data_IF_368778631161
#
_entry.id   IF_368778631161
#
_cell.length_a   1.000
_cell.length_b   1.000
_cell.length_c   1.000
_cell.angle_alpha   90.00
_cell.angle_beta   90.00
_cell.angle_gamma   90.00
#
_symmetry.space_group_name_H-M   'P 1'
#
loop_
_entity.id
_entity.type
_entity.pdbx_description
1 polymer ?
#
# COMPACT_ATOMS: atom_id res chain seq x y z
N UNK A 1 18.40 7.54 -6.65
CA UNK A 1 18.74 7.80 -8.28
C UNK A 1 17.56 7.56 -8.86
N UNK A 2 16.85 6.49 -9.31
CA UNK A 2 15.51 6.50 -9.52
C UNK A 2 14.14 7.79 -9.45
N UNK A 3 13.97 8.03 -8.13
CA UNK A 3 12.84 9.09 -8.32
C UNK A 3 13.55 10.42 -7.89
N UNK A 4 14.59 11.05 -8.35
CA UNK A 4 15.39 11.90 -8.35
C UNK A 4 15.64 12.51 -9.67
N UNK A 5 15.44 11.48 -10.87
CA UNK A 5 15.90 11.62 -12.00
C UNK A 5 14.67 11.78 -13.00
N UNK A 6 13.31 11.44 -12.37
CA UNK A 6 11.41 11.10 -12.61
C UNK A 6 11.77 12.81 -12.16
N UNK A 7 11.50 13.08 -10.55
CA UNK A 7 11.31 14.41 -10.38
C UNK A 7 11.91 15.46 -11.32
N UNK A 8 13.20 15.61 -11.73
CA UNK A 8 13.73 16.46 -13.25
C UNK A 8 13.28 16.15 -14.35
N UNK A 9 12.59 15.21 -14.56
CA UNK A 9 11.69 15.10 -15.28
C UNK A 9 10.26 15.71 -15.56
N UNK A 10 10.12 16.00 -14.62
CA UNK A 10 8.40 16.95 -14.26
C UNK A 10 7.37 15.63 -13.80
N UNK A 11 8.23 14.32 -13.81
CA UNK A 11 7.20 12.94 -13.58
C UNK A 11 6.83 12.54 -11.80
N UNK A 12 5.79 14.03 -11.72
CA UNK A 12 5.70 14.22 -10.36
C UNK A 12 4.74 12.72 -10.10
N UNK A 13 4.03 12.91 -10.77
CA UNK A 13 2.91 11.63 -10.72
C UNK A 13 3.36 9.90 -11.20
N UNK A 14 4.72 9.95 -11.65
CA UNK A 14 5.04 9.03 -11.89
C UNK A 14 5.31 8.18 -10.23
N UNK A 15 6.31 9.11 -10.02
CA UNK A 15 6.65 8.97 -8.92
C UNK A 15 5.82 8.82 -7.95
N UNK A 16 4.65 9.59 -7.63
CA UNK A 16 3.93 9.48 -6.58
C UNK A 16 2.62 8.14 -6.90
N UNK A 17 2.95 7.53 -8.08
CA UNK A 17 2.43 6.02 -8.47
C UNK A 17 3.39 4.94 -7.94
N UNK A 18 4.50 5.17 -7.90
CA UNK A 18 5.64 4.55 -7.38
C UNK A 18 5.36 4.12 -6.05
N UNK A 19 5.52 5.30 -5.47
CA UNK A 19 5.22 5.20 -4.13
C UNK A 19 4.41 4.33 -3.22
N UNK A 20 3.05 4.63 -4.15
CA UNK A 20 1.71 4.57 -4.04
C UNK A 20 1.81 2.51 -3.94
N UNK A 21 2.61 2.15 -5.55
CA UNK A 21 2.75 1.22 -5.47
C UNK A 21 3.66 0.39 -4.49
N UNK A 22 4.49 0.54 -4.39
CA UNK A 22 5.55 0.19 -3.16
C UNK A 22 4.74 0.19 -1.84
N UNK A 23 4.18 1.16 -1.45
CA UNK A 23 3.54 0.80 0.14
C UNK A 23 2.43 -0.21 -0.11
N UNK A 24 1.46 -1.02 -1.15
CA UNK A 24 0.15 -1.38 -1.17
C UNK A 24 1.25 -2.87 -1.41
N UNK A 25 2.28 -2.98 -2.33
CA UNK A 25 3.42 -4.05 -1.91
C UNK A 25 4.00 -4.49 -0.48
N UNK A 26 4.22 -3.88 -0.16
CA UNK A 26 5.01 -4.07 1.21
C UNK A 26 3.92 -3.92 2.27
N UNK A 27 2.66 -3.63 2.07
CA UNK A 27 1.77 -3.55 3.23
C UNK A 27 1.57 -4.99 3.19
N UNK A 28 1.16 -5.62 2.01
CA UNK A 28 0.83 -7.12 1.30
C UNK A 28 1.67 -7.95 2.48
N UNK A 29 2.79 -7.66 1.94
CA UNK A 29 3.84 -8.59 2.97
C UNK A 29 4.24 -8.50 3.89
N UNK A 30 3.84 -7.24 4.48
CA UNK A 30 4.22 -7.22 5.77
C UNK A 30 2.92 -7.98 6.73
N UNK A 31 1.64 -7.50 6.39
CA UNK A 31 0.64 -8.13 6.71
C UNK A 31 0.58 -9.66 6.81
N UNK A 32 0.83 -10.39 5.45
CA UNK A 32 0.87 -11.64 5.48
C UNK A 32 -0.36 -11.88 5.66
N UNK A 33 -0.52 -13.12 6.91
CA UNK A 33 -2.08 -13.82 7.20
C UNK A 33 -3.06 -12.78 7.74
N UNK A 34 -2.35 -11.80 8.71
CA UNK A 34 -3.31 -10.25 9.19
C UNK A 34 -3.89 -9.80 8.39
N UNK A 35 -3.87 -9.55 6.77
CA UNK A 35 -4.51 -9.33 6.02
C UNK A 35 -5.84 -9.11 5.88
N UNK A 36 -6.71 -10.46 6.20
CA UNK A 36 -7.81 -10.85 7.10
C UNK A 36 -8.40 -9.41 8.03
N UNK A 37 -7.99 -9.49 9.00
CA UNK A 37 -8.53 -8.58 9.83
C UNK A 37 -8.67 -7.39 9.13
N UNK A 38 -7.47 -7.24 8.07
CA UNK A 38 -7.41 -5.38 7.60
C UNK A 38 -8.73 -5.30 6.62
N UNK A 39 -8.99 -6.74 6.13
CA UNK A 39 -10.31 -7.09 4.66
C UNK A 39 -11.33 -6.52 5.31
N UNK A 40 -11.29 -7.46 6.77
CA UNK A 40 -13.11 -6.90 7.44
C UNK A 40 -13.09 -5.74 7.87
N UNK A 41 -12.04 -5.17 8.52
CA UNK A 41 -12.54 -3.67 9.33
C UNK A 41 -12.59 -2.34 8.04
N UNK A 42 -11.99 -2.78 6.88
CA UNK A 42 -11.81 -1.80 5.54
C UNK A 42 -13.10 -2.17 4.53
N UNK A 43 -12.43 -3.23 4.15
CA UNK A 43 -13.87 -3.90 2.99
C UNK A 43 -14.90 -3.91 3.41
N UNK A 44 -15.08 -4.40 5.10
CA UNK A 44 -16.22 -4.76 5.65
C UNK A 44 -16.67 -6.51 4.42
N UNK A 45 -15.27 -7.18 4.36
CA UNK A 45 -15.46 -8.19 4.11
C UNK A 45 -15.90 -9.34 4.32
N UNK A 46 -16.82 -10.55 4.45
CA UNK A 46 -16.93 -11.35 4.97
C UNK A 46 -16.01 -12.56 4.74
N UNK A 47 -16.80 -13.40 5.46
CA UNK A 47 -15.45 -14.54 5.32
C UNK A 47 -15.24 -15.37 3.92
N UNK A 48 -16.51 -15.25 3.29
CA UNK A 48 -16.54 -15.95 1.88
C UNK A 48 -15.72 -14.81 0.68
N UNK A 49 -16.20 -13.62 0.78
CA UNK A 49 -15.68 -12.36 0.12
C UNK A 49 -14.28 -12.79 0.23
N UNK A 50 -13.34 -12.51 1.52
CA UNK A 50 -12.10 -13.44 2.16
C UNK A 50 -11.34 -14.63 1.50
N UNK A 51 -12.38 -15.82 0.83
CA UNK A 51 -12.00 -16.52 0.45
C UNK A 51 -11.69 -16.47 -0.97
N UNK A 52 -12.74 -15.21 -1.68
CA UNK A 52 -12.72 -15.26 -3.11
C UNK A 52 -11.26 -14.81 -3.45
N UNK A 53 -10.86 -14.17 -2.73
CA UNK A 53 -9.34 -13.70 -3.21
C UNK A 53 -8.14 -14.73 -2.86
N UNK A 54 -8.48 -15.32 -1.58
CA UNK A 54 -7.76 -16.64 -1.52
C UNK A 54 -7.61 -17.66 -2.72
N UNK A 55 -8.84 -17.98 -3.32
CA UNK A 55 -8.93 -19.19 -4.46
C UNK A 55 -8.06 -19.31 -5.02
N UNK A 56 -7.38 -18.15 -5.87
CA UNK A 56 -6.55 -18.23 -6.62
C UNK A 56 -5.34 -18.38 -6.56
N UNK A 57 -4.87 -18.63 -5.18
CA UNK A 57 -3.16 -18.72 -4.46
C UNK A 57 -3.20 -19.88 -3.87
N UNK A 58 -4.24 -20.94 -3.37
CA UNK A 58 -4.39 -21.90 -3.19
C UNK A 58 -3.05 -22.96 -3.75
N UNK A 59 -2.67 -23.41 -2.88
CA UNK A 59 -1.54 -24.33 -3.71
C UNK A 59 -2.36 -26.06 -4.36
N UNK A 60 -1.60 -26.71 -4.59
CA UNK A 60 -2.49 -28.69 -4.90
C UNK A 60 -2.92 -29.12 -3.93
N UNK A 61 -2.79 -28.67 -2.33
CA UNK A 61 -3.38 -28.96 -1.45
C UNK A 61 -5.06 -28.36 -1.02
N UNK A 62 -5.10 -27.24 -1.62
CA UNK A 62 -5.89 -26.28 -1.72
C UNK A 62 -5.72 -25.07 0.16
N UNK A 63 -4.33 -25.09 0.29
CA UNK A 63 -4.21 -24.27 1.16
C UNK A 63 -3.50 -23.38 0.48
N UNK A 64 -3.46 -22.00 1.32
CA UNK A 64 -2.16 -21.27 1.12
C UNK A 64 -1.17 -21.23 2.07
N UNK A 65 -0.21 -21.45 1.85
CA UNK A 65 1.02 -21.41 2.13
C UNK A 65 1.11 -20.04 2.71
N UNK A 66 1.38 -19.96 4.64
CA UNK A 66 1.48 -18.93 5.27
C UNK A 66 2.60 -17.84 4.45
N UNK A 67 3.71 -18.17 3.71
CA UNK A 67 4.71 -17.46 3.08
C UNK A 67 4.43 -16.86 1.58
N UNK A 68 2.70 -17.24 1.56
CA UNK A 68 2.45 -16.99 -0.04
C UNK A 68 1.06 -15.94 0.35
N UNK A 69 0.62 -15.34 1.45
CA UNK A 69 -0.33 -14.54 1.75
C UNK A 69 -0.43 -13.30 1.73
N UNK A 70 0.72 -12.77 1.10
CA UNK A 70 0.61 -11.79 0.80
C UNK A 70 0.24 -11.10 -0.57
N UNK A 71 0.46 -12.21 -1.24
CA UNK A 71 -0.91 -12.39 -2.60
C UNK A 71 -1.99 -12.18 -2.54
N UNK A 72 -3.04 -12.80 -1.89
CA UNK A 72 -4.39 -12.21 -1.72
C UNK A 72 -4.77 -11.22 -0.94
N UNK A 73 -3.69 -10.39 -0.25
CA UNK A 73 -3.26 -8.91 1.05
C UNK A 73 -2.89 -8.12 -0.46
N UNK A 74 -2.31 -8.56 -1.39
CA UNK A 74 -1.90 -7.67 -2.38
C UNK A 74 -3.05 -7.54 -3.66
N UNK A 75 -3.61 -8.31 -3.78
CA UNK A 75 -5.23 -8.34 -4.68
C UNK A 75 -6.20 -7.16 -4.13
N UNK A 76 -6.30 -7.73 -2.65
CA UNK A 76 -7.64 -7.15 -1.96
C UNK A 76 -7.14 -5.28 -1.87
N UNK A 77 -5.30 -4.91 -0.85
CA UNK A 77 -5.20 -4.03 -1.46
C UNK A 77 -4.98 -3.40 -2.61
N UNK A 78 -4.71 -4.06 -3.82
CA UNK A 78 -4.40 -3.23 -4.90
C UNK A 78 -6.45 -2.53 -5.21
N UNK A 79 -6.79 -3.66 -5.24
CA UNK A 79 -8.89 -3.45 -5.59
C UNK A 79 -9.08 -2.64 -4.76
N UNK A 80 -8.96 -2.43 -3.79
CA UNK A 80 -8.95 -0.85 -2.49
C UNK A 80 -8.87 0.27 -2.87
N UNK A 81 -7.57 0.19 -3.05
CA UNK A 81 -6.97 1.78 -3.86
C UNK A 81 -7.17 1.97 -4.97
N UNK A 82 -8.27 1.44 -6.08
CA UNK A 82 -8.40 1.91 -6.55
C UNK A 82 -9.44 2.59 -6.61
N UNK A 83 -9.90 2.81 -5.34
CA UNK A 83 -11.04 3.83 -4.86
C UNK A 83 -10.66 5.38 -4.96
N UNK A 84 -9.52 5.32 -4.73
CA UNK A 84 -8.63 6.56 -4.42
C UNK A 84 -8.16 6.93 -5.72
N UNK A 85 -8.73 7.09 -6.94
CA UNK A 85 -8.34 7.03 -8.45
C UNK A 85 -6.52 7.92 -8.10
N UNK A 86 -6.02 8.86 -8.72
CA UNK A 86 -5.18 9.62 -8.30
C UNK A 86 -4.50 10.44 -7.10
N UNK A 87 -5.65 10.14 -6.25
CA UNK A 87 -5.39 10.78 -4.48
C UNK A 87 -4.68 9.80 -4.09
N UNK A 88 -3.29 9.65 -4.58
CA UNK A 88 -2.43 8.64 -3.53
C UNK A 88 -2.20 9.24 -2.26
N UNK A 89 -2.04 10.37 -1.56
CA UNK A 89 -1.64 10.95 -0.68
C UNK A 89 -2.78 10.61 0.56
N UNK A 90 -4.36 10.61 -0.13
CA UNK A 90 -5.11 10.11 0.66
C UNK A 90 -5.33 8.62 1.14
N UNK A 91 -5.26 8.16 -0.30
CA UNK A 91 -4.86 6.30 -0.16
C UNK A 91 -3.91 6.37 1.08
N UNK A 92 -2.79 6.52 0.85
CA UNK A 92 -1.68 5.98 1.87
C UNK A 92 -1.89 7.02 3.37
N UNK A 93 -2.57 7.75 3.81
CA UNK A 93 -2.73 8.49 4.68
C UNK A 93 -4.03 7.25 5.72
N UNK A 94 -5.46 7.26 4.68
CA UNK A 94 -5.97 6.32 5.15
C UNK A 94 -5.69 4.83 5.48
N UNK A 95 -4.51 4.23 4.89
CA UNK A 95 -4.29 2.98 4.56
C UNK A 95 -3.47 2.98 6.17
N UNK A 96 -2.68 3.74 6.79
CA UNK A 96 -1.90 3.98 7.80
C UNK A 96 -2.96 4.57 8.82
N UNK A 97 -4.34 5.51 8.78
CA UNK A 97 -4.77 4.96 9.89
C UNK A 97 -5.37 4.27 10.06
N UNK A 98 -6.16 3.30 9.51
CA UNK A 98 -6.54 1.71 9.23
C UNK A 98 -5.48 0.65 10.43
N UNK A 99 -4.57 0.76 9.66
CA UNK A 99 -3.21 -0.03 10.05
C UNK A 99 -2.96 0.08 11.43
N UNK A 100 -2.94 1.29 12.28
CA UNK A 100 -3.19 2.22 13.39
C UNK A 100 -4.11 0.99 14.82
N UNK A 101 -5.00 1.24 13.72
CA UNK A 101 -6.23 0.74 14.11
C UNK A 101 -6.52 -0.73 13.97
N UNK A 102 -5.45 -1.93 13.94
CA UNK A 102 -5.60 -3.21 14.45
C UNK A 102 -5.28 -3.47 15.57
N UNK A 103 -5.86 -4.57 15.78
CA UNK A 103 -5.84 -4.97 17.16
C UNK A 103 -3.80 -5.06 17.68
N UNK A 104 -2.60 -5.46 16.60
CA UNK A 104 -1.68 -5.50 16.88
C UNK A 104 -0.97 -4.76 15.74
N UNK A 105 -0.81 -2.87 16.25
CA UNK A 105 -0.40 -2.15 14.80
C UNK A 105 0.70 -2.74 14.38
N UNK A 106 0.85 -2.94 13.41
CA UNK A 106 2.37 -3.45 12.21
C UNK A 106 2.92 -1.89 12.02
N UNK A 107 2.07 -0.84 12.45
CA UNK A 107 2.52 0.63 12.08
C UNK A 107 3.88 1.36 12.96
N UNK A 108 3.60 0.43 14.07
CA UNK A 108 4.99 0.58 15.57
C UNK A 108 6.17 0.30 15.11
N UNK A 109 6.64 -0.78 14.49
CA UNK A 109 7.32 -1.66 13.85
C UNK A 109 7.99 -0.59 12.34
N UNK A 110 7.17 -0.47 11.48
CA UNK A 110 6.97 -0.26 10.46
C UNK A 110 7.09 0.98 10.09
N UNK A 111 8.22 1.70 10.25
CA UNK A 111 8.54 3.02 9.86
C UNK A 111 8.58 3.73 8.54
N UNK A 112 8.86 2.94 7.21
CA UNK A 112 8.88 2.53 6.12
C UNK A 112 7.29 3.50 5.25
N UNK A 113 6.26 2.86 5.73
CA UNK A 113 4.96 3.62 5.34
C UNK A 113 4.90 5.29 5.97
N UNK A 114 5.46 5.88 7.04
CA UNK A 114 5.55 6.59 7.55
C UNK A 114 6.50 7.55 6.74
N UNK A 115 7.31 7.34 6.45
CA UNK A 115 8.76 7.46 5.18
C UNK A 115 7.80 8.13 4.12
N UNK A 116 7.33 6.79 3.31
CA UNK A 116 6.38 6.99 2.21
C UNK A 116 5.36 7.98 2.69
N UNK A 117 4.68 8.11 3.55
CA UNK A 117 3.47 9.49 3.94
C UNK A 117 4.14 10.52 3.81
N UNK A 118 5.36 10.72 4.71
CA UNK A 118 6.02 12.11 4.38
C UNK A 118 6.28 12.75 2.84
N UNK A 119 7.22 11.31 2.38
CA UNK A 119 7.57 11.98 1.00
C UNK A 119 6.67 12.28 0.06
N UNK A 120 5.08 11.81 0.29
CA UNK A 120 4.40 12.02 -0.48
C UNK A 120 3.90 13.74 -0.25
N UNK A 121 3.78 13.77 1.00
CA UNK A 121 3.48 15.51 1.74
C UNK A 121 4.21 16.19 1.16
N UNK A 122 5.86 15.98 1.29
CA UNK A 122 6.89 16.81 0.33
C UNK A 122 7.11 17.07 -1.24
N UNK A 123 6.04 16.08 -1.70
CA UNK A 123 6.48 15.71 -3.10
C UNK A 123 6.24 17.23 -4.20
N UNK A 124 5.69 18.30 -3.86
CA UNK A 124 5.48 19.29 -4.51
C UNK A 124 6.76 20.53 -3.99
N UNK A 125 6.90 20.51 -2.76
CA UNK A 125 8.39 21.14 -2.72
C UNK A 125 9.44 20.43 -2.76
N UNK A 126 9.76 19.05 -2.84
CA UNK A 126 10.96 18.47 -3.50
C UNK A 126 11.06 18.86 -5.64
N UNK A 127 9.46 18.87 -5.81
CA UNK A 127 9.34 19.28 -7.11
C UNK A 127 10.24 20.41 -7.28
N UNK A 128 9.71 21.49 -6.85
CA UNK A 128 9.72 22.92 -6.53
C UNK A 128 11.81 22.95 -6.74
N UNK A 129 12.35 22.41 -5.44
CA UNK A 129 13.86 22.29 -5.24
C UNK A 129 14.45 21.90 -6.37
N UNK A 130 14.11 20.59 -7.50
CA UNK A 130 14.74 20.41 -7.85
C UNK A 130 14.52 21.43 -9.43
N UNK A 131 13.27 22.19 -9.64
CA UNK A 131 13.40 23.12 -10.63
C UNK A 131 13.68 24.65 -9.96
N UNK A 132 14.93 25.00 -9.25
CA UNK A 132 14.60 26.20 -8.48
C UNK A 132 14.57 27.28 -9.83
N UNK A 133 13.64 28.38 -9.88
CA UNK A 133 13.46 29.53 -10.91
C UNK A 133 15.09 30.16 -10.49
N UNK A 134 15.49 30.41 -11.64
CA UNK A 134 16.93 31.23 -12.52
C UNK A 134 16.44 32.75 -12.21
#
# INVERSE_FOLDING_TARGET
MISEGLLKMDSVSLVARLIQNTVILSTAVELGIRWRELAEKIGKLNSAQIANYEAPHKGKTGEINAQSMWKPAYDFLYTWSMRYGDSYKDMIQDLHLILDKMKNPVTRQWRQLTGALITVNCLDVLRASAYPKI
#
